data_IF_402782583746
#
_entry.id   IF_402782583746
#
_cell.length_a   1.000
_cell.length_b   1.000
_cell.length_c   1.000
_cell.angle_alpha   90.00
_cell.angle_beta   90.00
_cell.angle_gamma   90.00
#
_symmetry.space_group_name_H-M   'P 1'
#
loop_
_entity.id
_entity.type
_entity.pdbx_description
1 polymer ?
#
# COMPACT_ATOMS: atom_id res chain seq x y z
N UNK A 1 0.25 27.94 -17.45
CA UNK A 1 -0.57 28.46 -15.97
C UNK A 1 -0.29 26.76 -14.98
N UNK A 2 0.31 27.45 -13.81
CA UNK A 2 0.22 26.35 -12.64
C UNK A 2 -0.84 26.53 -12.15
N UNK A 3 -1.51 25.24 -12.52
CA UNK A 3 -2.89 24.74 -11.67
C UNK A 3 -2.24 24.55 -10.06
N UNK A 4 -3.49 25.15 -9.58
CA UNK A 4 -2.91 24.99 -8.17
C UNK A 4 -3.46 23.49 -7.82
N UNK A 5 -2.42 22.63 -7.08
CA UNK A 5 -2.79 21.34 -7.18
C UNK A 5 -3.95 21.61 -5.54
N UNK A 6 -4.95 20.83 -5.72
CA UNK A 6 -6.19 20.73 -4.59
C UNK A 6 -5.43 18.96 -3.61
N UNK A 7 -6.11 19.84 -2.54
CA UNK A 7 -5.53 18.38 -1.61
C UNK A 7 -6.95 18.49 -0.81
N UNK A 8 -6.84 16.77 -0.52
CA UNK A 8 -8.10 16.13 0.88
C UNK A 8 -7.07 15.48 1.94
N UNK A 9 -7.84 15.88 2.49
CA UNK A 9 -7.28 15.17 4.11
C UNK A 9 -7.79 13.43 3.92
N UNK A 10 -7.11 12.53 4.63
CA UNK A 10 -7.27 11.30 4.82
C UNK A 10 -7.87 11.07 6.33
N UNK A 11 -8.13 10.04 6.98
CA UNK A 11 -8.63 9.87 7.81
C UNK A 11 -7.72 9.96 9.51
N UNK A 12 -6.36 10.33 8.83
CA UNK A 12 -5.59 10.53 9.69
C UNK A 12 -4.98 12.07 9.95
N UNK A 13 -5.72 12.99 8.73
CA UNK A 13 -5.44 14.66 8.83
C UNK A 13 -4.41 14.79 7.51
N UNK A 14 -4.07 13.80 7.11
CA UNK A 14 -2.34 13.90 5.90
C UNK A 14 -3.31 14.37 4.70
N UNK A 15 -2.79 15.84 4.62
CA UNK A 15 -3.25 16.11 3.37
C UNK A 15 -2.66 15.62 2.13
N UNK A 16 -3.47 14.95 1.23
CA UNK A 16 -3.01 14.17 0.23
C UNK A 16 -3.47 14.75 -1.46
N UNK A 17 -2.59 15.19 -1.87
CA UNK A 17 -3.08 15.91 -3.89
C UNK A 17 -3.70 15.04 -4.19
N UNK A 18 -4.48 15.77 -4.45
CA UNK A 18 -5.59 15.06 -5.58
C UNK A 18 -4.94 14.93 -7.13
N UNK A 19 -4.49 13.80 -7.70
CA UNK A 19 -3.58 13.42 -8.57
C UNK A 19 -3.80 12.17 -9.20
N UNK A 20 -3.45 11.47 -10.27
CA UNK A 20 -3.27 10.02 -11.07
C UNK A 20 -2.08 9.40 -10.11
N UNK A 21 -0.72 10.14 -9.35
CA UNK A 21 -0.32 9.26 -8.52
C UNK A 21 -0.80 8.79 -7.35
N UNK A 22 -1.98 9.65 -6.65
CA UNK A 22 -2.55 9.29 -5.17
C UNK A 22 -4.29 8.75 -6.02
N UNK A 23 -4.11 8.48 -7.01
CA UNK A 23 -5.65 7.51 -7.80
C UNK A 23 -5.29 5.80 -7.04
N UNK A 24 -7.08 6.14 -6.38
CA UNK A 24 -7.30 4.11 -6.76
C UNK A 24 -7.61 3.58 -8.20
N UNK A 25 -7.77 4.33 -8.86
CA UNK A 25 -7.53 3.60 -10.18
C UNK A 25 -6.21 3.60 -10.99
N UNK A 26 -5.22 4.00 -9.92
CA UNK A 26 -3.97 3.80 -10.78
C UNK A 26 -3.12 2.25 -11.03
N UNK A 27 -3.13 1.90 -12.17
CA UNK A 27 -2.45 0.73 -12.58
C UNK A 27 -0.94 1.18 -12.13
N UNK A 28 0.08 -0.21 -11.94
CA UNK A 28 1.45 -0.18 -11.85
C UNK A 28 2.01 -0.32 -13.20
N UNK A 29 3.08 0.91 -13.18
CA UNK A 29 3.74 0.78 -14.27
C UNK A 29 5.23 0.80 -14.14
N UNK A 30 6.40 -0.10 -14.74
CA UNK A 30 7.13 -0.41 -14.53
C UNK A 30 8.07 1.12 -14.34
N UNK A 31 7.64 2.13 -15.55
CA UNK A 31 8.25 3.64 -15.05
C UNK A 31 7.78 4.42 -14.11
N UNK A 32 7.83 5.32 -13.67
CA UNK A 32 7.55 6.17 -12.22
C UNK A 32 6.98 7.38 -12.92
N UNK A 33 7.80 7.68 -14.32
CA UNK A 33 7.42 8.62 -15.28
C UNK A 33 6.20 8.56 -15.68
N UNK A 34 5.18 8.09 -16.14
CA UNK A 34 3.74 7.65 -16.18
C UNK A 34 3.11 7.21 -15.37
N UNK A 35 1.73 6.47 -15.63
CA UNK A 35 0.99 5.78 -14.85
C UNK A 35 0.12 5.73 -15.46
N UNK A 36 -0.74 4.16 -15.87
CA UNK A 36 -1.46 3.82 -16.34
C UNK A 36 -2.78 3.73 -15.78
N UNK A 37 -3.93 4.32 -15.94
CA UNK A 37 -4.94 5.10 -15.51
C UNK A 37 -6.45 3.85 -16.16
N UNK A 38 -6.78 2.87 -14.91
CA UNK A 38 -7.69 1.43 -15.25
C UNK A 38 -8.62 1.75 -15.44
N UNK A 39 -9.17 3.40 -15.49
CA UNK A 39 -10.89 3.71 -15.76
C UNK A 39 -11.18 4.12 -17.28
N UNK A 40 -9.74 4.66 -17.79
CA UNK A 40 -9.74 5.50 -19.04
C UNK A 40 -8.76 4.46 -19.88
N UNK A 41 -8.22 3.23 -19.30
CA UNK A 41 -7.44 2.38 -20.21
C UNK A 41 -6.22 3.34 -20.90
N UNK A 42 -5.54 4.03 -20.17
CA UNK A 42 -4.28 5.10 -21.03
C UNK A 42 -3.45 5.33 -20.21
N UNK A 43 -2.45 5.35 -20.73
CA UNK A 43 -1.45 6.23 -20.13
C UNK A 43 -1.38 7.49 -19.67
N UNK A 44 -1.08 8.01 -18.39
CA UNK A 44 -1.40 9.67 -17.87
C UNK A 44 -0.08 9.57 -17.26
N UNK A 45 -0.18 11.24 -17.28
CA UNK A 45 1.74 11.86 -16.12
C UNK A 45 0.89 11.55 -14.60
N UNK A 46 2.02 11.42 -14.25
CA UNK A 46 1.57 11.33 -12.15
C UNK A 46 0.52 12.40 -11.68
N UNK A 47 0.83 13.55 -12.14
CA UNK A 47 0.66 14.82 -11.99
C UNK A 47 -0.41 15.25 -12.52
N UNK A 48 -1.59 14.59 -13.34
CA UNK A 48 -2.71 15.01 -14.02
C UNK A 48 -3.77 14.72 -12.77
N UNK A 49 -4.96 14.96 -12.75
CA UNK A 49 -6.40 14.48 -12.04
C UNK A 49 -7.54 14.51 -13.26
N UNK A 50 -8.31 13.72 -12.84
CA UNK A 50 -9.87 13.67 -13.82
C UNK A 50 -10.53 13.96 -12.32
N UNK A 51 -11.96 13.95 -12.90
CA UNK A 51 -13.23 14.11 -12.31
C UNK A 51 -13.45 12.64 -11.49
N UNK A 52 -12.83 11.82 -12.36
CA UNK A 52 -13.39 10.11 -11.31
C UNK A 52 -12.08 9.68 -10.42
N UNK A 53 -11.57 11.49 -9.93
CA UNK A 53 -10.48 10.99 -8.80
C UNK A 53 -10.68 10.21 -7.49
N UNK A 54 -10.47 9.18 -6.96
CA UNK A 54 -10.85 8.58 -5.77
C UNK A 54 -9.03 8.32 -5.28
N UNK A 55 -9.58 8.39 -3.53
CA UNK A 55 -8.08 8.32 -2.85
C UNK A 55 -7.35 6.98 -2.91
N UNK A 56 -5.95 6.94 -3.27
CA UNK A 56 -5.55 4.90 -3.43
C UNK A 56 -5.91 4.69 -1.50
N UNK A 57 -6.02 3.31 -1.36
CA UNK A 57 -6.50 2.50 -0.25
C UNK A 57 -4.76 3.18 0.73
N UNK A 58 -3.52 2.89 -0.48
CA UNK A 58 -2.33 3.66 0.51
C UNK A 58 -2.39 4.69 1.14
N UNK A 59 -2.78 5.50 0.22
CA UNK A 59 -3.20 6.95 0.79
C UNK A 59 -4.19 6.98 1.80
N UNK A 60 -5.12 6.00 2.01
CA UNK A 60 -6.11 6.13 2.86
C UNK A 60 -5.10 6.31 4.20
N UNK A 61 -4.97 5.16 3.91
CA UNK A 61 -4.11 4.27 5.36
C UNK A 61 -2.76 5.17 5.70
N UNK A 62 -2.24 6.24 4.96
CA UNK A 62 -1.03 6.68 5.36
C UNK A 62 -1.34 7.52 6.78
N UNK A 63 -0.15 7.45 7.42
CA UNK A 63 -0.67 7.88 9.04
C UNK A 63 -1.19 6.81 9.87
N UNK A 64 -1.74 6.08 9.04
CA UNK A 64 -1.99 5.10 9.97
C UNK A 64 -1.10 3.93 11.28
N UNK A 65 0.27 3.85 11.05
CA UNK A 65 1.32 3.72 11.80
C UNK A 65 1.62 4.67 12.66
N UNK A 66 1.25 6.19 12.94
CA UNK A 66 1.91 7.05 13.53
C UNK A 66 3.29 7.21 13.74
N UNK A 67 3.99 6.69 11.86
CA UNK A 67 5.49 6.83 12.43
C UNK A 67 5.87 5.95 12.90
N UNK A 68 5.49 5.03 13.36
CA UNK A 68 5.93 3.51 14.00
C UNK A 68 6.56 2.69 13.31
N UNK A 69 7.88 2.10 13.42
CA UNK A 69 8.95 1.96 12.44
C UNK A 69 8.27 0.00 13.15
N UNK A 70 8.10 -0.50 11.94
CA UNK A 70 8.31 -2.20 12.03
C UNK A 70 9.42 -2.68 12.70
N UNK A 71 9.66 -3.55 13.71
CA UNK A 71 10.41 -4.48 14.21
C UNK A 71 11.08 -5.23 12.86
N UNK A 72 12.36 -5.59 13.30
CA UNK A 72 13.23 -6.47 12.28
C UNK A 72 12.80 -7.99 12.42
N UNK A 73 12.20 -8.43 13.48
CA UNK A 73 12.43 -9.51 13.41
C UNK A 73 10.51 -9.88 12.87
N UNK A 74 9.64 -8.86 13.09
CA UNK A 74 8.71 -9.09 12.27
C UNK A 74 8.66 -8.97 10.73
N UNK A 75 9.30 -8.01 9.80
CA UNK A 75 9.59 -8.46 8.80
C UNK A 75 10.18 -9.50 8.44
N UNK A 76 11.29 -9.98 9.19
CA UNK A 76 11.48 -11.96 8.90
C UNK A 76 10.50 -12.54 8.61
N UNK A 77 9.78 -12.70 9.74
CA UNK A 77 9.01 -13.22 9.98
C UNK A 77 7.94 -13.52 9.20
N UNK A 78 7.52 -12.16 8.77
CA UNK A 78 6.73 -12.00 7.31
C UNK A 78 6.99 -12.59 6.17
N UNK A 79 8.49 -12.50 5.77
CA UNK A 79 9.21 -12.76 4.38
C UNK A 79 8.88 -14.21 4.44
N UNK A 80 9.16 -14.71 5.92
CA UNK A 80 9.19 -16.78 6.22
C UNK A 80 7.94 -17.32 5.64
N UNK A 81 6.80 -16.88 6.16
CA UNK A 81 5.19 -16.88 5.80
C UNK A 81 5.15 -16.83 4.28
N UNK A 82 5.65 -15.15 3.63
CA UNK A 82 5.61 -15.69 2.34
C UNK A 82 6.17 -16.21 1.10
N UNK A 83 7.45 -16.63 1.68
CA UNK A 83 8.56 -17.77 0.94
C UNK A 83 7.55 -18.97 1.36
N UNK A 84 7.11 -19.30 2.35
CA UNK A 84 6.51 -20.95 2.27
C UNK A 84 5.47 -20.71 1.63
N UNK A 85 4.30 -19.59 1.82
CA UNK A 85 2.99 -20.08 0.62
C UNK A 85 3.76 -19.49 -0.56
N UNK A 86 4.68 -18.82 -1.09
CA UNK A 86 5.12 -18.94 -2.50
C UNK A 86 5.71 -20.31 -2.98
N UNK A 87 6.55 -21.19 -1.84
CA UNK A 87 6.52 -22.39 -2.33
C UNK A 87 6.03 -23.46 -2.93
N UNK A 88 5.07 -23.37 -1.51
CA UNK A 88 3.45 -23.98 -1.89
C UNK A 88 3.07 -24.11 -3.13
N UNK A 89 2.56 -22.82 -3.24
CA UNK A 89 2.17 -22.18 -4.95
C UNK A 89 2.74 -23.37 -5.93
N UNK A 90 4.27 -22.78 -5.79
CA UNK A 90 4.99 -23.86 -6.84
C UNK A 90 4.90 -25.13 -7.22
N UNK A 91 4.82 -26.10 -5.72
CA UNK A 91 4.65 -26.98 -5.81
C UNK A 91 3.20 -27.22 -6.73
N UNK A 92 2.39 -26.69 -6.92
CA UNK A 92 0.91 -26.75 -7.27
C UNK A 92 0.11 -27.05 -6.16
N UNK A 93 0.31 -26.65 -4.93
CA UNK A 93 -0.79 -26.91 -3.78
C UNK A 93 -1.61 -25.73 -3.41
N UNK A 94 -2.70 -26.19 -3.22
CA UNK A 94 -4.08 -25.22 -3.02
C UNK A 94 -4.13 -24.66 -1.75
N UNK A 95 -3.27 -23.26 -1.66
CA UNK A 95 -3.23 -22.75 -0.53
C UNK A 95 -4.11 -21.51 -0.23
N UNK A 96 -4.66 -20.93 1.03
CA UNK A 96 -5.27 -19.84 1.25
C UNK A 96 -4.03 -18.88 2.14
N UNK A 97 -3.35 -18.16 1.31
CA UNK A 97 -2.55 -17.08 1.94
C UNK A 97 -3.53 -16.32 2.88
N UNK A 98 -2.60 -16.58 4.13
CA UNK A 98 -3.09 -15.54 5.34
C UNK A 98 -3.27 -14.04 4.84
N UNK A 99 -3.89 -13.23 5.80
CA UNK A 99 -3.79 -11.81 6.08
C UNK A 99 -2.75 -11.66 6.47
N UNK A 100 -1.92 -10.55 6.14
CA UNK A 100 -0.98 -9.37 6.65
C UNK A 100 -1.46 -9.14 7.96
N UNK A 101 -2.82 -8.97 8.24
CA UNK A 101 -3.52 -8.88 9.61
C UNK A 101 -3.47 -10.03 10.34
N UNK A 102 -3.89 -11.39 9.98
CA UNK A 102 -3.54 -12.82 10.82
C UNK A 102 -1.71 -12.68 10.99
N UNK A 103 -1.04 -12.79 10.53
CA UNK A 103 0.27 -12.96 10.34
C UNK A 103 0.34 -11.74 11.44
N UNK A 104 0.31 -10.66 11.34
CA UNK A 104 0.60 -9.85 12.38
C UNK A 104 -0.01 -10.43 13.49
N UNK A 105 -1.18 -11.05 13.85
CA UNK A 105 -1.99 -11.01 15.36
C UNK A 105 -1.35 -12.23 15.57
N UNK A 106 -0.81 -13.11 14.92
CA UNK A 106 0.25 -14.14 15.40
C UNK A 106 1.92 -13.68 15.73
N UNK A 107 2.18 -13.32 15.24
CA UNK A 107 3.33 -12.51 15.60
C UNK A 107 3.30 -11.49 17.29
N UNK A 108 2.31 -11.23 17.32
CA UNK A 108 1.65 -10.10 18.30
C UNK A 108 1.18 -11.45 19.50
N UNK A 109 1.20 -12.06 19.31
CA UNK A 109 0.56 -13.12 20.21
C UNK A 109 2.06 -13.63 20.93
N UNK A 110 2.52 -13.96 20.15
CA UNK A 110 4.27 -14.93 20.47
C UNK A 110 5.24 -14.02 21.04
N UNK A 111 5.44 -12.85 20.54
CA UNK A 111 6.34 -11.61 20.06
C UNK A 111 6.30 -10.94 20.67
N UNK A 112 4.84 -10.30 21.29
CA UNK A 112 4.83 -8.89 21.70
C UNK A 112 4.35 -7.90 20.34
N UNK A 113 4.40 -6.71 20.68
CA UNK A 113 4.44 -5.83 19.75
C UNK A 113 5.26 -5.81 18.08
N UNK A 114 4.92 -4.96 17.14
CA UNK A 114 5.22 -5.33 15.62
C UNK A 114 6.32 -3.89 15.78
N UNK A 115 6.20 -3.18 16.56
CA UNK A 115 6.61 -1.89 16.33
C UNK A 115 8.12 -1.59 17.53
N UNK A 116 8.85 -1.39 17.17
CA UNK A 116 10.18 -0.67 17.63
C UNK A 116 9.85 0.35 19.02
N UNK A 117 9.70 -0.43 20.05
CA UNK A 117 9.86 0.87 21.53
C UNK A 117 10.63 1.93 20.72
N UNK A 118 10.46 3.10 20.76
CA UNK A 118 11.54 3.82 21.02
C UNK A 118 11.17 5.36 21.75
#
# INVERSE_FOLDING_TARGET
MQRQTEFVANGYGIAIPKRCATCAHKGQTRLMTRRHCLVHDKEVKPKNVCSLWQMSSQMKAAGLGGGRIKRREYLKYLALVRGDENIAKQNGLKIMPKSVDAIRREFEQEHGSIYINI
#
